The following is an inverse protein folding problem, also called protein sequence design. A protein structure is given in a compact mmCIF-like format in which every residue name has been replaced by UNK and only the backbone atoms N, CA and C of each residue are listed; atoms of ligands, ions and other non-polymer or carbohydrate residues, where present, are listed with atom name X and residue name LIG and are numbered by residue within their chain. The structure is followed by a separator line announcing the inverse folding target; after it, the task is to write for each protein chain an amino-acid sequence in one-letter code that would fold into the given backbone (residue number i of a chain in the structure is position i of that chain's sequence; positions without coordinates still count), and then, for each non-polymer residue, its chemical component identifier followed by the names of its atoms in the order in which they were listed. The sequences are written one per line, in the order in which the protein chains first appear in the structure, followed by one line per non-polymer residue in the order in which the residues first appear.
data_IF_245746338946
#
_entry.id   IF_245746338946
#
_cell.length_a   1.000
_cell.length_b   1.000
_cell.length_c   1.000
_cell.angle_alpha   90.00
_cell.angle_beta   90.00
_cell.angle_gamma   90.00
#
_symmetry.space_group_name_H-M   'P 1'
#
loop_
_entity.id
_entity.type
_entity.pdbx_description
1 polymer ?
#
# COMPACT_ATOMS: atom_id res chain seq x y z
N UNK A 1 21.48 10.88 -4.32
CA UNK A 1 21.79 9.20 -3.66
C UNK A 1 23.27 9.38 -4.04
N UNK A 2 24.24 10.37 -4.13
CA UNK A 2 25.31 9.79 -3.93
C UNK A 2 26.02 9.67 -2.59
N UNK A 3 25.36 10.86 -1.70
CA UNK A 3 25.94 11.20 -0.57
C UNK A 3 24.98 9.95 0.24
N UNK A 4 23.92 9.24 0.10
CA UNK A 4 23.36 7.96 0.94
C UNK A 4 24.27 6.72 0.36
N UNK A 5 24.78 6.66 -0.86
CA UNK A 5 25.77 5.54 -0.81
C UNK A 5 26.84 5.52 -0.11
N UNK A 6 27.47 6.55 -0.13
CA UNK A 6 28.92 6.88 0.73
C UNK A 6 28.32 6.25 2.50
N UNK A 7 27.65 7.04 3.06
CA UNK A 7 27.11 7.13 4.01
C UNK A 7 25.65 7.13 4.14
N UNK A 8 24.97 6.49 5.04
CA UNK A 8 23.60 5.99 5.37
C UNK A 8 23.30 6.84 6.22
N UNK A 9 22.51 8.33 5.62
CA UNK A 9 22.17 9.17 6.46
C UNK A 9 20.53 9.17 6.54
N UNK A 10 20.22 8.02 6.19
CA UNK A 10 18.34 7.57 6.32
C UNK A 10 18.46 5.98 6.42
N UNK A 11 17.25 5.24 6.85
CA UNK A 11 16.92 3.42 6.71
C UNK A 11 15.84 3.55 5.85
N UNK A 12 15.14 4.51 5.49
CA UNK A 12 13.97 4.26 4.89
C UNK A 12 14.43 3.92 3.09
N UNK A 13 12.89 4.18 2.71
CA UNK A 13 12.93 4.33 1.21
C UNK A 13 13.17 5.69 0.55
N UNK A 14 12.51 6.03 -0.63
CA UNK A 14 13.07 7.63 -1.08
C UNK A 14 12.19 8.71 -0.78
N UNK A 15 10.58 7.92 -0.20
CA UNK A 15 9.90 9.45 0.62
C UNK A 15 10.65 10.17 1.56
N UNK A 16 11.55 9.57 2.24
CA UNK A 16 12.30 10.76 3.38
C UNK A 16 13.14 12.00 2.59
N UNK A 17 13.95 11.47 1.69
CA UNK A 17 14.54 12.19 1.39
C UNK A 17 13.85 13.22 0.00
N UNK A 18 12.74 12.44 -0.74
CA UNK A 18 12.21 13.64 -1.33
C UNK A 18 11.56 14.68 -0.65
N UNK A 19 10.80 14.60 0.59
CA UNK A 19 10.15 15.46 1.58
C UNK A 19 11.14 16.86 1.78
N UNK A 20 12.53 16.07 2.13
CA UNK A 20 13.61 17.12 2.59
C UNK A 20 13.63 18.30 1.58
N UNK A 21 14.05 17.46 0.32
CA UNK A 21 14.49 18.45 -0.68
C UNK A 21 13.39 19.25 -1.53
N UNK A 22 12.23 19.03 -0.94
CA UNK A 22 11.14 19.59 -1.42
C UNK A 22 10.40 20.00 -0.05
N UNK A 23 10.47 20.14 1.14
CA UNK A 23 10.11 20.76 1.88
C UNK A 23 10.16 22.44 1.95
N UNK A 24 8.32 22.56 2.31
CA UNK A 24 7.83 23.91 1.96
C UNK A 24 7.73 24.22 0.57
N UNK A 25 7.95 23.36 -0.49
CA UNK A 25 7.08 23.51 -2.30
C UNK A 25 6.63 22.31 -2.30
N UNK A 26 6.00 21.60 -1.36
CA UNK A 26 4.89 20.51 -1.65
C UNK A 26 3.48 20.88 -1.27
N UNK A 27 2.21 20.41 -2.77
CA UNK A 27 1.02 21.05 -1.81
C UNK A 27 0.46 19.92 -1.51
N UNK A 28 -0.93 19.50 -0.48
CA UNK A 28 -1.23 18.67 -0.16
C UNK A 28 -2.53 18.29 -1.35
N UNK A 29 -3.05 16.66 -1.83
CA UNK A 29 -4.24 16.53 -2.19
C UNK A 29 -4.81 15.93 -1.78
N UNK A 30 -6.13 15.93 -1.82
CA UNK A 30 -7.21 15.48 -1.06
C UNK A 30 -7.35 13.92 -0.87
N UNK A 31 -7.10 13.76 0.22
CA UNK A 31 -7.61 12.57 0.70
C UNK A 31 -7.67 11.18 0.03
N UNK A 32 -8.87 12.01 -0.54
CA UNK A 32 -9.60 10.75 -1.78
C UNK A 32 -8.38 9.87 -2.68
N UNK A 33 -7.38 10.43 -2.98
CA UNK A 33 -6.41 10.71 -4.29
C UNK A 33 -5.14 9.68 -3.65
N UNK A 34 -5.05 9.49 -2.28
CA UNK A 34 -4.52 8.43 -1.63
C UNK A 34 -4.81 7.97 -0.12
N UNK A 35 -5.78 6.85 -0.27
CA UNK A 35 -6.38 6.18 0.67
C UNK A 35 -4.96 5.04 1.41
N UNK A 36 -4.05 5.62 2.01
CA UNK A 36 -2.80 4.67 2.41
C UNK A 36 -3.29 3.94 3.77
N UNK A 37 -1.99 3.22 4.08
CA UNK A 37 -2.08 2.50 4.82
C UNK A 37 -2.74 1.09 5.31
N UNK A 38 -3.34 0.69 3.84
CA UNK A 38 -4.55 -0.65 3.72
C UNK A 38 -3.14 -1.73 3.72
N UNK A 39 -1.91 -1.52 3.69
CA UNK A 39 -1.04 -2.29 3.58
C UNK A 39 -1.14 -3.39 4.89
N UNK A 40 -1.75 -2.94 6.11
CA UNK A 40 -1.57 -2.93 7.64
C UNK A 40 -0.52 -2.45 8.36
N UNK A 41 -0.55 -2.26 9.77
CA UNK A 41 0.73 -2.30 10.79
C UNK A 41 1.70 -3.09 10.13
N UNK A 42 3.02 -2.82 10.77
CA UNK A 42 4.38 -3.24 10.17
C UNK A 42 4.55 -4.20 11.25
N UNK A 43 3.87 -4.17 12.23
CA UNK A 43 3.97 -5.04 13.45
C UNK A 43 3.27 -6.43 13.58
N UNK A 44 1.79 -6.37 13.77
CA UNK A 44 0.90 -7.53 13.76
C UNK A 44 0.66 -7.65 12.52
N UNK A 45 0.18 -6.86 11.55
CA UNK A 45 0.06 -6.78 10.49
C UNK A 45 -1.58 -6.47 10.45
N UNK A 46 -2.34 -6.22 11.43
CA UNK A 46 -3.76 -5.70 11.86
C UNK A 46 -4.66 -4.95 10.42
N UNK A 47 -5.55 -5.71 9.93
CA UNK A 47 -6.27 -4.69 9.03
C UNK A 47 -6.73 -3.55 9.57
N UNK A 48 -6.43 -2.20 8.40
CA UNK A 48 -6.98 -0.61 8.93
C UNK A 48 -8.54 -0.48 8.04
N UNK A 49 -9.73 0.22 8.57
CA UNK A 49 -10.40 0.56 8.23
C UNK A 49 -10.18 1.52 6.97
N UNK A 50 -11.29 1.86 6.14
CA UNK A 50 -11.25 2.88 5.31
C UNK A 50 -10.84 4.62 6.08
N UNK A 51 -10.96 5.24 5.63
CA UNK A 51 -11.14 6.82 6.23
C UNK A 51 -12.42 7.19 5.35
N UNK A 52 -13.30 7.50 6.50
CA UNK A 52 -14.67 8.56 5.99
C UNK A 52 -14.40 9.31 4.14
N UNK A 53 -15.23 9.62 3.64
CA UNK A 53 -15.39 10.26 2.71
C UNK A 53 -15.20 9.62 1.00
N UNK A 54 -15.30 10.32 0.39
CA UNK A 54 -14.97 9.59 -1.08
C UNK A 54 -13.96 8.97 -1.34
N UNK A 55 -13.83 7.88 -1.88
CA UNK A 55 -12.19 7.53 -2.51
C UNK A 55 -12.40 7.35 -3.93
N UNK A 56 -11.03 7.70 -4.62
CA UNK A 56 -10.94 7.41 -5.78
C UNK A 56 -9.64 6.71 -6.65
N UNK A 57 -8.41 6.49 -5.12
CA UNK A 57 -7.65 5.77 -4.59
C UNK A 57 -7.29 5.20 -3.59
N UNK A 58 -7.15 3.62 -3.85
CA UNK A 58 -5.98 2.57 -2.89
C UNK A 58 -5.11 2.71 -2.59
N UNK A 59 -4.43 2.57 -1.77
CA UNK A 59 -2.71 1.97 -1.35
C UNK A 59 -2.50 1.52 -0.23
N UNK A 60 -2.59 0.21 -1.06
CA UNK A 60 -1.21 -1.05 0.27
C UNK A 60 -0.02 -0.65 0.25
N UNK A 61 -0.02 0.22 0.94
CA UNK A 61 0.89 0.46 1.65
C UNK A 61 1.57 -0.10 2.85
N UNK A 62 2.81 -0.49 2.65
CA UNK A 62 3.55 -1.24 4.09
C UNK A 62 3.72 -3.12 3.52
N UNK A 63 3.83 -3.88 4.50
CA UNK A 63 4.50 -5.77 4.01
C UNK A 63 2.69 -6.36 3.31
N UNK A 64 1.51 -6.19 4.36
CA UNK A 64 0.30 -6.51 3.72
C UNK A 64 -0.08 -6.52 2.23
N UNK A 65 0.29 -7.11 1.30
CA UNK A 65 -0.19 -6.80 -0.01
C UNK A 65 -1.53 -7.75 0.14
N UNK A 66 -2.27 -6.89 -0.79
CA UNK A 66 -3.25 -7.90 -1.20
C UNK A 66 -3.85 -9.17 -1.82
N UNK A 67 -3.20 -9.19 -2.99
CA UNK A 67 -2.89 -10.66 -3.81
C UNK A 67 -2.20 -11.92 -2.81
N UNK A 68 -1.27 -11.57 -1.79
CA UNK A 68 -0.26 -12.22 -0.70
C UNK A 68 -1.21 -13.06 0.65
N UNK A 69 -2.23 -11.53 0.38
CA UNK A 69 -3.16 -11.94 1.95
C UNK A 69 -4.70 -12.86 1.49
N UNK A 70 -5.11 -12.75 0.16
CA UNK A 70 -6.07 -13.54 -0.55
C UNK A 70 -5.40 -15.03 -0.91
N UNK A 71 -4.48 -14.71 -1.67
CA UNK A 71 -3.57 -16.14 -1.77
C UNK A 71 -3.03 -17.23 -0.30
N UNK A 72 -2.97 -16.48 0.76
CA UNK A 72 -2.74 -17.37 1.98
C UNK A 72 -3.89 -17.12 2.86
N UNK A 73 -5.16 -17.16 2.11
CA UNK A 73 -6.61 -17.36 2.80
C UNK A 73 -6.87 -16.33 4.41
N UNK A 74 -6.31 -15.37 4.06
CA UNK A 74 -6.08 -14.41 5.39
C UNK A 74 -6.28 -12.83 5.07
N UNK A 75 -7.61 -12.48 3.99
CA UNK A 75 -7.87 -10.79 3.84
C UNK A 75 -7.86 -10.53 4.68
N UNK A 76 -7.85 -8.83 4.88
CA UNK A 76 -8.47 -7.76 5.13
C UNK A 76 -9.80 -7.71 4.41
N UNK A 77 -11.15 -7.18 4.84
CA UNK A 77 -12.33 -7.15 4.24
C UNK A 77 -11.86 -5.67 2.76
N UNK A 78 -10.82 -5.02 2.58
CA UNK A 78 -10.53 -4.39 2.12
C UNK A 78 -9.96 -4.83 1.04
N UNK A 79 -9.23 -6.03 1.06
CA UNK A 79 -8.73 -6.92 -0.13
C UNK A 79 -9.30 -7.35 -1.41
N UNK A 80 -10.65 -7.45 -0.90
CA UNK A 80 -11.73 -7.64 -2.35
C UNK A 80 -12.08 -6.70 -2.97
N UNK A 81 -11.71 -5.80 -2.51
CA UNK A 81 -11.78 -4.38 -3.70
C UNK A 81 -10.48 -4.31 -4.75
N UNK A 82 -9.91 -4.92 -4.26
CA UNK A 82 -8.23 -5.49 -5.27
C UNK A 82 -8.64 -6.46 -5.82
N UNK A 83 -9.20 -7.83 -5.76
CA UNK A 83 -9.45 -8.86 -6.33
C UNK A 83 -10.39 -8.85 -7.36
N UNK A 84 -11.30 -8.23 -7.88
CA UNK A 84 -11.84 -8.13 -9.24
C UNK A 84 -10.72 -7.76 -10.17
N UNK A 85 -9.96 -6.85 -9.86
CA UNK A 85 -8.33 -6.31 -10.44
C UNK A 85 -7.42 -7.04 -10.73
N UNK A 86 -7.28 -8.50 -10.05
CA UNK A 86 -6.51 -9.34 -10.17
C UNK A 86 -5.83 -9.76 -11.56
N UNK A 87 -4.82 -9.43 -12.44
CA UNK A 87 -4.71 -9.46 -13.63
C UNK A 87 -3.23 -11.13 -13.43
N UNK A 88 -3.46 -11.49 -12.42
CA UNK A 88 -2.64 -12.98 -12.13
C UNK A 88 -4.05 -13.65 -12.56
N UNK A 89 -4.85 -14.30 -13.76
CA UNK A 89 -5.26 -15.11 -13.73
C UNK A 89 -4.60 -16.27 -12.95
N UNK A 90 -5.02 -16.87 -11.74
CA UNK A 90 -5.28 -18.26 -11.14
C UNK A 90 -6.36 -19.17 -12.17
N UNK A 91 -5.81 -20.44 -12.72
CA UNK A 91 -6.98 -20.87 -13.38
C UNK A 91 -7.65 -22.03 -12.03
N UNK A 92 -7.36 -22.09 -11.41
CA UNK A 92 -7.41 -23.05 -10.19
C UNK A 92 -9.21 -22.41 -9.58
N UNK A 93 -9.99 -21.42 -9.76
CA UNK A 93 -11.02 -21.20 -9.89
C UNK A 93 -12.14 -22.03 -10.34
N UNK A 94 -11.99 -22.39 -11.43
CA UNK A 94 -13.03 -22.42 -12.60
C UNK A 94 -13.01 -24.21 -12.05
N UNK A 95 -12.55 -24.99 -10.89
CA UNK A 95 -12.85 -26.34 -10.92
C UNK A 95 -13.82 -26.60 -9.48
N UNK A 96 -14.09 -25.87 -8.92
CA UNK A 96 -14.88 -25.87 -7.40
C UNK A 96 -16.23 -24.70 -8.37
N UNK A 97 -16.79 -25.27 -9.40
CA UNK A 97 -18.37 -25.75 -9.99
C UNK A 97 -18.66 -26.35 -9.50
#
# INVERSE_FOLDING_TARGET
MAVQKRERIYHLGSLPPFLLVLAGNIKAVDHRWNQHGLGGDNFEGKCRNLHPGPISLLHWSGKGKPWLRLDSRKPCIVDYLWAPYDLYRSSKHALEE
#
